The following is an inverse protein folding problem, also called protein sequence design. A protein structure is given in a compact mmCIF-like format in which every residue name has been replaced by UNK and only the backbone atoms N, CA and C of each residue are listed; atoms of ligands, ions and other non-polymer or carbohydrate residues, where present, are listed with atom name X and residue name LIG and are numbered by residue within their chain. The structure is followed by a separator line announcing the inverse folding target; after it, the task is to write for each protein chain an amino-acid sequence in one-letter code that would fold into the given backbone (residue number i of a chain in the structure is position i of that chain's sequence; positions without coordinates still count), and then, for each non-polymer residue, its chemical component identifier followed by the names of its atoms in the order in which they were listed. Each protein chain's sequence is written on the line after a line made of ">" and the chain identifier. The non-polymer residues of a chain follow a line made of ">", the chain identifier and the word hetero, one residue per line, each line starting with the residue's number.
data_IF_919887587496
#
_entry.id   IF_919887587496
#
_cell.length_a   1.000
_cell.length_b   1.000
_cell.length_c   1.000
_cell.angle_alpha   90.00
_cell.angle_beta   90.00
_cell.angle_gamma   90.00
#
_symmetry.space_group_name_H-M   'P 1'
#
loop_
_entity.id
_entity.type
_entity.pdbx_description
1 polymer ?
#
# COMPACT_ATOMS: atom_id res chain seq x y z
N UNK A 1 41.36 37.87 47.08
CA UNK A 1 41.57 36.94 46.10
C UNK A 1 40.13 36.98 44.99
N UNK A 2 40.59 37.01 43.72
CA UNK A 2 39.74 36.91 42.66
C UNK A 2 39.58 35.52 42.45
N UNK A 3 38.52 35.06 42.97
CA UNK A 3 38.56 33.65 41.95
C UNK A 3 38.56 33.60 40.89
N UNK A 4 39.17 32.82 40.04
CA UNK A 4 39.01 32.51 38.84
C UNK A 4 38.19 31.55 38.46
N UNK A 5 37.63 32.22 37.55
CA UNK A 5 36.24 31.26 36.67
C UNK A 5 36.65 30.48 36.12
N UNK A 6 36.45 29.43 35.53
CA UNK A 6 36.51 28.90 34.29
C UNK A 6 36.07 29.14 33.69
N UNK A 7 36.02 29.97 32.19
CA UNK A 7 34.98 30.28 31.13
C UNK A 7 35.77 29.14 29.92
N UNK A 8 35.27 28.70 29.23
CA UNK A 8 35.15 28.44 27.59
C UNK A 8 35.77 29.46 26.95
N UNK A 9 37.05 28.97 25.88
CA UNK A 9 37.61 29.79 25.05
C UNK A 9 36.86 29.79 23.69
N UNK A 10 36.31 30.95 23.11
CA UNK A 10 35.85 30.80 21.78
C UNK A 10 36.11 29.33 21.22
N UNK A 11 37.47 29.14 20.90
CA UNK A 11 37.80 28.08 19.79
C UNK A 11 37.21 26.86 20.42
N UNK A 12 37.44 26.96 22.21
CA UNK A 12 36.44 25.34 22.31
C UNK A 12 35.43 25.23 22.05
N UNK A 13 34.38 26.53 22.19
CA UNK A 13 32.58 26.47 21.57
C UNK A 13 32.61 26.19 20.37
N UNK A 14 33.59 26.69 19.33
CA UNK A 14 33.58 26.70 17.90
C UNK A 14 34.04 25.45 17.66
N UNK A 15 34.66 24.79 18.31
CA UNK A 15 35.32 23.06 17.85
C UNK A 15 33.88 21.99 17.87
N UNK A 16 33.36 22.64 19.17
CA UNK A 16 31.92 21.65 19.72
C UNK A 16 31.12 21.65 18.92
N UNK A 17 30.76 23.23 18.68
CA UNK A 17 29.42 23.61 17.59
C UNK A 17 29.66 22.77 16.29
N UNK A 18 31.24 22.92 15.96
CA UNK A 18 31.41 22.26 14.31
C UNK A 18 31.57 20.58 14.31
N UNK A 19 31.78 19.95 15.44
CA UNK A 19 31.83 18.47 15.75
C UNK A 19 30.04 18.37 16.06
N UNK A 20 29.68 18.69 16.56
CA UNK A 20 27.79 18.17 17.09
C UNK A 20 27.17 18.87 15.65
N UNK A 21 27.45 19.60 15.28
CA UNK A 21 27.01 20.21 13.61
C UNK A 21 26.97 18.81 12.69
N UNK A 22 28.24 18.48 12.43
CA UNK A 22 28.77 17.08 11.19
C UNK A 22 28.02 15.99 11.91
N UNK A 23 27.56 16.09 13.03
CA UNK A 23 27.35 14.86 13.15
C UNK A 23 25.50 14.86 13.32
N UNK A 24 25.15 15.68 13.84
CA UNK A 24 23.75 16.12 13.41
C UNK A 24 23.10 15.94 11.70
N UNK A 25 24.43 16.28 11.77
CA UNK A 25 23.78 16.26 9.87
C UNK A 25 23.83 14.70 9.20
N UNK A 26 24.83 14.16 9.94
CA UNK A 26 24.80 12.86 9.37
C UNK A 26 23.70 11.87 10.10
N UNK A 27 23.03 11.86 11.37
CA UNK A 27 22.22 11.07 12.14
C UNK A 27 21.33 11.50 12.04
N UNK A 28 20.79 13.38 11.58
CA UNK A 28 19.09 13.29 11.54
C UNK A 28 18.44 12.97 10.51
N UNK A 29 18.86 12.76 9.27
CA UNK A 29 18.58 12.30 7.83
C UNK A 29 17.80 10.74 8.34
N UNK A 30 18.86 10.20 8.67
CA UNK A 30 18.90 8.69 8.95
C UNK A 30 17.69 8.58 9.97
N UNK A 31 17.56 9.09 10.82
CA UNK A 31 16.37 9.30 12.32
C UNK A 31 15.76 9.33 11.63
N UNK A 32 14.81 10.86 10.57
CA UNK A 32 13.72 10.94 10.20
C UNK A 32 13.41 9.84 9.36
N UNK A 33 14.32 9.16 8.61
CA UNK A 33 13.97 7.98 7.19
C UNK A 33 13.41 6.54 7.76
N UNK A 34 14.36 6.16 8.89
CA UNK A 34 13.77 5.04 9.88
C UNK A 34 12.65 5.30 10.79
N UNK A 35 11.98 6.58 10.95
CA UNK A 35 10.86 6.97 11.74
C UNK A 35 9.81 6.74 10.94
N UNK A 36 10.45 7.41 9.46
CA UNK A 36 9.08 7.55 8.39
C UNK A 36 8.96 6.18 7.99
N UNK A 37 9.73 5.20 7.82
CA UNK A 37 9.52 3.81 7.27
C UNK A 37 8.87 3.07 8.33
N UNK A 38 9.08 3.51 9.62
CA UNK A 38 8.19 2.44 10.83
C UNK A 38 7.05 2.70 10.99
N UNK A 39 6.16 4.59 11.02
CA UNK A 39 5.08 5.13 10.62
C UNK A 39 4.17 4.00 9.46
N UNK A 40 5.08 4.20 8.55
CA UNK A 40 4.48 3.44 7.11
C UNK A 40 4.12 1.96 7.41
N UNK A 41 5.21 1.25 7.72
CA UNK A 41 4.51 -0.34 8.30
C UNK A 41 3.35 -0.24 9.11
N UNK A 42 3.58 0.63 10.14
CA UNK A 42 2.32 0.57 11.26
C UNK A 42 0.84 1.08 10.72
N UNK A 43 0.75 1.92 9.53
CA UNK A 43 0.14 2.23 8.61
C UNK A 43 -0.61 1.09 8.09
N UNK A 44 0.47 0.22 7.14
CA UNK A 44 0.12 -0.50 5.89
C UNK A 44 -0.62 -2.03 6.77
N UNK A 45 0.29 -2.19 8.29
CA UNK A 45 -0.32 -3.37 9.42
C UNK A 45 -2.07 -2.98 9.88
N UNK A 46 -1.79 -1.80 10.49
CA UNK A 46 -3.30 -1.29 10.82
C UNK A 46 -4.09 -1.39 9.04
N UNK A 47 -4.02 -1.15 8.10
CA UNK A 47 -4.64 -0.58 6.91
C UNK A 47 -5.35 -2.35 6.47
N UNK A 48 -3.97 -3.68 7.01
CA UNK A 48 -4.32 -4.98 6.58
C UNK A 48 -5.29 -5.36 7.30
N UNK A 49 -5.73 -4.57 9.12
CA UNK A 49 -6.46 -5.29 9.78
C UNK A 49 -7.90 -4.39 9.15
N UNK A 50 -7.81 -3.41 9.18
CA UNK A 50 -9.24 -2.75 9.13
C UNK A 50 -9.90 -3.35 7.69
N UNK A 51 -9.20 -3.43 6.53
CA UNK A 51 -9.94 -4.42 5.19
C UNK A 51 -10.39 -5.14 5.92
N UNK A 52 -9.67 -6.30 6.46
CA UNK A 52 -9.89 -7.75 7.16
C UNK A 52 -11.46 -7.54 7.56
N UNK A 53 -11.52 -6.68 8.87
CA UNK A 53 -12.46 -5.88 9.03
C UNK A 53 -13.92 -5.60 8.27
N UNK A 54 -13.29 -4.79 7.52
CA UNK A 54 -14.86 -4.06 6.21
C UNK A 54 -15.30 -5.80 5.73
N UNK A 55 -14.06 -6.54 5.02
CA UNK A 55 -14.80 -7.62 4.46
C UNK A 55 -15.32 -8.71 5.48
N UNK A 56 -14.71 -8.84 6.81
CA UNK A 56 -16.07 -9.89 7.21
C UNK A 56 -16.95 -9.19 8.08
N UNK A 57 -17.33 -7.96 7.65
CA UNK A 57 -18.69 -7.42 8.21
C UNK A 57 -19.31 -7.66 7.14
N UNK A 58 -18.87 -7.55 5.65
CA UNK A 58 -19.84 -7.23 4.39
C UNK A 58 -20.48 -8.72 4.49
N UNK A 59 -19.58 -9.62 4.86
CA UNK A 59 -19.97 -11.24 4.46
C UNK A 59 -20.44 -10.97 5.84
N UNK A 60 -20.48 -11.22 6.75
CA UNK A 60 -21.69 -11.61 7.75
C UNK A 60 -23.15 -10.50 7.69
N UNK A 61 -23.18 -9.02 7.23
CA UNK A 61 -24.45 -8.54 7.06
C UNK A 61 -25.34 -9.17 5.71
N UNK A 62 -24.30 -10.47 5.01
CA UNK A 62 -24.95 -10.69 3.41
C UNK A 62 -24.84 -11.92 3.67
N UNK A 63 -24.54 -12.94 4.98
CA UNK A 63 -25.18 -14.22 5.40
C UNK A 63 -23.80 -15.26 3.88
N UNK A 64 -22.73 -14.61 3.76
CA UNK A 64 -21.98 -14.99 3.01
C UNK A 64 -20.31 -15.52 3.54
N UNK A 65 -20.17 -15.73 4.74
CA UNK A 65 -19.40 -15.79 5.56
C UNK A 65 -18.26 -16.81 4.64
N UNK A 66 -16.76 -17.17 4.86
CA UNK A 66 -15.77 -18.06 3.75
C UNK A 66 -16.19 -17.89 2.13
N UNK A 67 -17.59 -17.58 1.85
CA UNK A 67 -17.26 -17.16 0.06
C UNK A 67 -17.64 -16.18 0.02
N UNK A 68 -17.02 -15.14 -0.33
CA UNK A 68 -17.31 -13.77 -1.36
C UNK A 68 -18.15 -14.02 -2.66
N UNK A 69 -18.42 -15.09 -3.08
CA UNK A 69 -18.61 -14.80 -4.31
C UNK A 69 -20.13 -15.34 -4.14
N UNK A 70 -20.51 -15.78 -3.09
CA UNK A 70 -21.97 -15.80 -3.29
C UNK A 70 -23.21 -14.53 -2.80
N UNK A 71 -21.98 -13.69 -2.44
CA UNK A 71 -22.85 -11.98 -2.01
C UNK A 71 -22.75 -11.36 -3.08
N UNK A 72 -22.20 -11.85 -4.32
CA UNK A 72 -22.87 -10.67 -5.55
C UNK A 72 -22.03 -9.48 -5.42
N UNK A 73 -21.41 -9.12 -4.96
CA UNK A 73 -20.29 -8.16 -5.19
C UNK A 73 -19.62 -8.17 -6.10
N UNK A 74 -19.02 -9.28 -6.31
CA UNK A 74 -17.95 -9.77 -7.71
C UNK A 74 -18.25 -10.13 -8.20
N UNK A 75 -18.02 -9.35 -9.68
CA UNK A 75 -18.65 -10.67 -10.57
C UNK A 75 -17.72 -10.61 -11.73
N UNK A 76 -16.52 -10.52 -11.67
CA UNK A 76 -15.33 -10.34 -12.65
C UNK A 76 -15.25 -9.43 -13.91
N UNK A 77 -16.17 -8.46 -13.77
CA UNK A 77 -16.04 -7.61 -14.67
C UNK A 77 -14.80 -5.88 -13.74
N UNK A 78 -13.73 -6.09 -14.53
CA UNK A 78 -12.65 -4.97 -14.39
C UNK A 78 -13.54 -3.69 -15.04
N UNK A 79 -14.86 -3.48 -15.53
CA UNK A 79 -14.98 -2.40 -16.38
C UNK A 79 -15.55 -1.14 -14.93
N UNK A 80 -16.13 0.04 -15.50
CA UNK A 80 -16.62 0.92 -14.32
C UNK A 80 -17.53 0.73 -13.86
N UNK A 81 -18.38 -0.21 -14.12
CA UNK A 81 -19.92 -0.73 -13.51
C UNK A 81 -19.74 -1.87 -12.42
N UNK A 82 -18.70 -3.02 -13.12
CA UNK A 82 -17.62 -3.90 -12.11
C UNK A 82 -17.48 -3.59 -10.50
N UNK A 83 -16.16 -2.58 -11.25
CA UNK A 83 -15.61 -1.59 -9.87
C UNK A 83 -16.80 -1.05 -9.26
N UNK A 84 -17.61 -0.33 -9.99
CA UNK A 84 -18.77 0.28 -9.12
C UNK A 84 -19.88 -0.27 -8.13
N UNK A 85 -20.02 -1.79 -8.65
CA UNK A 85 -20.92 -2.49 -8.13
C UNK A 85 -19.99 -3.32 -6.43
N UNK A 86 -18.76 -3.41 -6.66
CA UNK A 86 -18.34 -4.16 -5.71
C UNK A 86 -18.02 -2.71 -4.73
N UNK A 87 -18.10 -1.01 -4.93
CA UNK A 87 -17.89 -0.05 -4.26
C UNK A 87 -19.22 0.31 -3.64
N UNK A 88 -19.92 0.16 -4.06
CA UNK A 88 -21.60 0.23 -3.46
C UNK A 88 -21.65 -0.65 -2.77
N UNK A 89 -21.26 -2.18 -2.13
CA UNK A 89 -21.30 -3.10 -1.42
C UNK A 89 -20.28 -2.50 -0.52
N UNK A 90 -19.10 -2.39 -0.79
CA UNK A 90 -17.94 -2.28 0.42
C UNK A 90 -18.08 -0.82 1.17
N UNK A 91 -18.49 0.52 0.35
CA UNK A 91 -18.59 1.80 1.11
C UNK A 91 -18.93 1.63 2.52
N UNK A 92 -20.16 1.16 2.74
CA UNK A 92 -21.32 1.54 4.35
C UNK A 92 -20.29 1.29 5.13
N UNK A 93 -19.36 0.29 4.83
CA UNK A 93 -18.14 -0.35 6.21
C UNK A 93 -17.15 0.55 6.02
N UNK A 94 -16.72 1.72 5.15
CA UNK A 94 -15.96 2.40 5.07
C UNK A 94 -16.30 3.60 5.47
N UNK A 95 -15.42 4.52 6.74
CA UNK A 95 -15.24 5.94 7.20
C UNK A 95 -14.85 6.83 5.68
N UNK A 96 -15.83 7.51 5.05
CA UNK A 96 -15.41 7.87 3.89
C UNK A 96 -14.98 9.36 4.15
N UNK A 97 -14.53 10.32 4.06
CA UNK A 97 -14.35 11.86 4.42
C UNK A 97 -14.54 12.54 2.67
N UNK A 98 -14.06 11.82 1.69
CA UNK A 98 -14.62 11.85 0.21
C UNK A 98 -14.82 10.56 -0.36
N UNK A 99 -15.42 10.87 -0.99
CA UNK A 99 -16.07 9.57 -2.39
C UNK A 99 -15.96 10.20 -3.77
N UNK A 100 -14.72 9.37 -4.34
CA UNK A 100 -14.93 9.91 -5.34
C UNK A 100 -15.03 8.86 -6.66
N UNK A 101 -15.68 8.05 -6.16
CA UNK A 101 -16.59 6.87 -6.82
C UNK A 101 -15.86 6.21 -7.94
N UNK A 102 -15.96 5.88 -9.15
CA UNK A 102 -15.50 5.08 -10.45
C UNK A 102 -15.08 6.28 -11.40
N UNK A 103 -15.51 7.61 -11.06
CA UNK A 103 -15.05 9.17 -11.54
C UNK A 103 -13.40 9.66 -11.91
N UNK A 104 -13.52 10.42 -12.77
CA UNK A 104 -12.11 10.25 -13.93
C UNK A 104 -11.76 12.00 -12.91
N UNK A 105 -10.43 12.42 -12.31
CA UNK A 105 -10.17 13.61 -12.14
C UNK A 105 -10.85 14.18 -10.68
N UNK A 106 -11.47 13.39 -9.69
CA UNK A 106 -12.40 13.78 -8.53
C UNK A 106 -11.47 14.12 -7.49
N UNK A 107 -9.77 13.71 -7.07
CA UNK A 107 -9.36 14.73 -6.33
C UNK A 107 -8.80 13.92 -5.08
N UNK A 108 -9.19 12.64 -5.31
CA UNK A 108 -8.91 11.38 -4.06
C UNK A 108 -7.13 10.90 -4.62
N UNK A 109 -6.51 10.68 -5.56
CA UNK A 109 -5.56 10.84 -5.77
C UNK A 109 -4.52 11.56 -6.39
N UNK A 110 -3.16 11.75 -5.89
CA UNK A 110 -2.11 12.50 -6.95
C UNK A 110 -2.29 12.10 -8.07
N UNK A 111 -1.65 13.17 -9.00
CA UNK A 111 -1.55 12.93 -10.58
C UNK A 111 -0.97 11.74 -11.06
N UNK A 112 -0.06 11.73 -10.26
CA UNK A 112 1.46 11.02 -11.32
C UNK A 112 2.12 10.09 -9.88
N UNK A 113 2.27 9.00 -10.33
CA UNK A 113 3.26 8.31 -9.08
C UNK A 113 4.52 7.41 -10.18
N UNK A 114 5.24 7.03 -8.82
CA UNK A 114 6.45 6.50 -9.69
C UNK A 114 6.50 5.06 -9.19
N UNK A 115 6.91 4.12 -10.26
CA UNK A 115 7.41 3.08 -9.75
C UNK A 115 8.57 2.76 -8.80
N UNK A 116 8.82 1.36 -8.26
CA UNK A 116 9.70 1.35 -7.46
C UNK A 116 11.13 1.56 -8.09
N UNK A 117 11.38 1.18 -9.23
CA UNK A 117 12.46 1.27 -10.34
C UNK A 117 12.52 2.92 -10.63
N UNK A 118 11.69 3.57 -10.02
CA UNK A 118 11.67 5.73 -10.47
C UNK A 118 11.17 5.69 -12.14
N UNK A 119 10.36 4.64 -12.97
CA UNK A 119 10.07 5.52 -13.82
C UNK A 119 8.31 6.05 -13.68
N UNK A 120 7.69 6.94 -14.61
CA UNK A 120 6.41 7.07 -13.66
C UNK A 120 5.49 6.24 -14.26
N UNK A 121 4.30 5.98 -13.28
CA UNK A 121 3.27 5.14 -13.97
C UNK A 121 2.51 5.93 -15.20
N UNK A 122 2.45 5.43 -16.07
CA UNK A 122 1.45 6.10 -17.35
C UNK A 122 0.06 6.13 -16.91
N UNK A 123 -0.25 7.21 -17.15
CA UNK A 123 -2.07 8.05 -16.60
C UNK A 123 -1.73 8.21 -14.93
N UNK A 124 -3.01 8.66 -14.59
CA UNK A 124 -3.14 9.49 -13.44
C UNK A 124 -4.13 7.79 -12.61
N UNK A 125 -3.33 7.69 -11.48
CA UNK A 125 -4.77 6.64 -10.41
C UNK A 125 -6.05 7.53 -9.97
N UNK A 126 -6.04 8.41 -10.36
CA UNK A 126 -7.38 9.59 -10.04
C UNK A 126 -8.54 9.42 -11.54
N UNK A 127 -7.73 8.89 -12.69
CA UNK A 127 -8.25 8.91 -13.54
C UNK A 127 -8.40 7.61 -14.43
N UNK A 128 -8.03 6.45 -13.33
CA UNK A 128 -8.27 5.10 -13.96
C UNK A 128 -9.91 4.62 -13.45
N UNK A 129 -10.87 3.93 -14.35
CA UNK A 129 -12.14 3.74 -13.65
C UNK A 129 -12.25 2.64 -12.76
N UNK A 130 -11.13 3.06 -11.28
CA UNK A 130 -11.26 1.95 -10.21
C UNK A 130 -12.26 2.27 -9.37
N UNK A 131 -12.92 1.99 -8.50
CA UNK A 131 -13.24 2.74 -7.06
C UNK A 131 -12.60 3.64 -6.34
N UNK A 132 -12.34 4.88 -5.84
CA UNK A 132 -11.81 5.48 -5.21
C UNK A 132 -12.27 6.55 -4.14
N UNK A 133 -12.06 6.37 -2.76
CA UNK A 133 -12.22 7.45 -1.76
C UNK A 133 -11.01 7.54 -1.14
N UNK A 134 -11.34 8.79 -0.12
CA UNK A 134 -10.29 9.09 0.26
C UNK A 134 -11.27 8.53 2.23
N UNK A 135 -10.48 8.12 2.89
CA UNK A 135 -11.08 8.45 4.07
C UNK A 135 -10.54 9.09 5.34
N UNK A 136 -11.42 8.82 6.77
CA UNK A 136 -11.59 9.77 7.58
C UNK A 136 -10.28 10.28 8.51
N UNK A 137 -9.18 8.66 8.42
CA UNK A 137 -8.06 9.50 8.86
C UNK A 137 -6.86 9.76 7.87
N UNK A 138 -7.07 10.17 6.43
CA UNK A 138 -6.23 11.14 5.58
C UNK A 138 -5.73 9.80 4.78
N UNK A 139 -6.14 8.65 4.48
CA UNK A 139 -5.74 7.80 3.69
C UNK A 139 -6.68 7.55 2.17
N UNK A 140 -6.17 7.61 1.26
CA UNK A 140 -6.68 7.28 -0.07
C UNK A 140 -6.59 5.41 -0.14
N UNK A 141 -7.64 5.32 -0.41
CA UNK A 141 -7.81 3.68 -1.12
C UNK A 141 -8.85 3.69 -2.71
N UNK A 142 -7.88 2.75 -3.37
CA UNK A 142 -8.30 2.18 -4.61
C UNK A 142 -9.65 0.90 -4.30
N UNK A 143 -10.21 0.31 -4.78
CA UNK A 143 -11.22 -1.07 -5.15
C UNK A 143 -11.40 -1.51 -6.45
N UNK A 144 -11.16 -2.37 -7.15
CA UNK A 144 -11.28 -3.35 -8.24
C UNK A 144 -11.73 -4.66 -8.34
N UNK A 145 -12.88 -4.48 -9.29
CA UNK A 145 -12.91 -6.75 -9.54
C UNK A 145 -11.71 -6.82 -10.32
N UNK A 146 -11.61 -8.35 -10.51
CA UNK A 146 -10.99 -8.68 -11.23
C UNK A 146 -11.81 -9.16 -12.64
N UNK A 147 -11.11 -9.24 -13.33
CA UNK A 147 -11.47 -9.70 -14.68
C UNK A 147 -11.45 -10.76 -14.83
N UNK A 148 -11.94 -11.94 -14.50
CA UNK A 148 -11.32 -13.55 -14.54
C UNK A 148 -12.54 -14.19 -13.97
N UNK A 149 -14.10 -13.95 -13.74
CA UNK A 149 -15.08 -14.24 -13.12
C UNK A 149 -15.06 -14.05 -11.94
N UNK A 150 -15.92 -14.43 -11.11
CA UNK A 150 -16.35 -14.14 -9.92
C UNK A 150 -15.58 -14.89 -8.73
N UNK A 151 -14.40 -14.31 -8.04
CA UNK A 151 -13.74 -14.66 -7.43
C UNK A 151 -12.74 -16.25 -8.39
N UNK A 152 -12.75 -16.21 -9.18
CA UNK A 152 -11.91 -17.21 -10.00
C UNK A 152 -10.19 -17.45 -10.29
N UNK A 153 -10.04 -15.82 -10.49
CA UNK A 153 -8.66 -15.74 -10.39
C UNK A 153 -7.60 -16.20 -9.57
N UNK A 154 -6.36 -16.63 -10.24
CA UNK A 154 -5.41 -17.18 -9.77
C UNK A 154 -4.34 -16.36 -9.41
N UNK A 155 -3.44 -16.59 -8.51
CA UNK A 155 -2.19 -15.47 -8.46
C UNK A 155 -1.33 -16.25 -7.94
N UNK A 156 -1.09 -18.01 -8.05
CA UNK A 156 -0.59 -18.48 -7.89
C UNK A 156 -0.20 -19.99 -9.19
N UNK A 157 0.83 -20.63 -8.77
CA UNK A 157 0.76 -21.50 -9.95
C UNK A 157 0.98 -22.94 -9.04
N UNK A 158 1.02 -22.62 -7.50
CA UNK A 158 0.30 -23.93 -6.83
C UNK A 158 -1.06 -24.32 -6.43
N UNK A 159 -1.42 -25.07 -6.96
CA UNK A 159 -2.77 -25.75 -6.38
C UNK A 159 -3.02 -25.49 -4.91
N UNK A 160 -2.12 -25.56 -4.40
CA UNK A 160 -2.38 -25.70 -2.54
C UNK A 160 -2.18 -24.15 -1.77
N UNK A 161 -2.07 -23.33 -2.67
CA UNK A 161 -2.04 -21.89 -2.22
C UNK A 161 -2.90 -21.05 -1.56
N UNK A 162 -3.26 -20.38 -1.05
CA UNK A 162 -4.43 -19.63 -1.01
C UNK A 162 -4.71 -18.76 -1.94
N UNK A 163 -3.72 -18.42 -2.85
CA UNK A 163 -3.96 -17.71 -4.03
C UNK A 163 -4.47 -17.65 -5.39
N UNK A 164 -4.58 -19.19 -4.74
CA UNK A 164 -4.82 -19.87 -6.27
C UNK A 164 -6.71 -20.27 -6.28
N UNK A 165 -6.84 -19.99 -7.69
CA UNK A 165 -8.64 -19.82 -8.10
C UNK A 165 -9.23 -19.23 -7.17
N UNK A 166 -9.04 -18.17 -6.36
CA UNK A 166 -9.47 -17.43 -5.56
C UNK A 166 -9.90 -15.95 -5.15
N UNK A 167 -8.74 -15.66 -5.95
CA UNK A 167 -8.73 -13.72 -6.05
C UNK A 167 -10.54 -13.03 -6.73
N UNK A 168 -11.12 -12.70 -5.87
CA UNK A 168 -12.16 -11.35 -6.02
C UNK A 168 -12.18 -10.38 -7.01
N UNK A 169 -10.72 -9.59 -5.87
CA UNK A 169 -10.66 -8.36 -6.00
C UNK A 169 -9.37 -7.66 -5.78
N UNK A 170 -9.07 -6.83 -5.60
CA UNK A 170 -8.20 -6.08 -5.49
C UNK A 170 -8.13 -4.54 -4.51
N UNK A 171 -7.21 -4.32 -3.62
CA UNK A 171 -7.58 -3.10 -3.28
C UNK A 171 -5.79 -2.35 -3.05
N UNK A 172 -5.85 -1.29 -3.37
CA UNK A 172 -4.87 -0.26 -3.28
C UNK A 172 -4.91 0.72 -1.80
N UNK A 173 -4.02 0.92 -1.36
CA UNK A 173 -3.86 2.42 -0.43
C UNK A 173 -3.19 2.87 -0.21
N UNK A 174 -3.03 4.24 -0.35
CA UNK A 174 -1.95 5.35 -0.15
C UNK A 174 -1.87 6.01 1.31
N UNK A 175 -0.89 5.59 1.99
CA UNK A 175 -0.79 6.04 3.05
C UNK A 175 -0.37 7.52 3.80
N UNK A 176 0.46 8.26 2.41
CA UNK A 176 0.33 9.57 2.22
C UNK A 176 -0.62 10.48 2.07
N UNK A 177 -1.30 10.05 1.02
CA UNK A 177 -2.57 10.79 0.47
C UNK A 177 -2.28 11.63 -0.80
N UNK A 178 -2.53 12.78 -0.60
CA UNK A 178 -1.73 13.28 -1.66
C UNK A 178 -0.04 13.91 -2.11
N UNK A 179 0.35 13.74 -0.71
CA UNK A 179 1.50 14.50 -0.41
C UNK A 179 2.41 13.65 -1.10
N UNK A 180 3.65 14.19 -1.69
CA UNK A 180 5.05 13.20 -1.83
C UNK A 180 5.41 12.45 -1.47
N UNK A 181 6.43 11.36 -1.45
CA UNK A 181 6.60 11.08 -3.19
C UNK A 181 5.63 10.14 -3.84
N UNK A 182 5.24 9.62 -3.20
CA UNK A 182 3.42 9.06 -4.40
C UNK A 182 4.49 7.89 -5.19
N UNK A 183 4.73 7.23 -4.62
CA UNK A 183 5.85 5.76 -4.74
C UNK A 183 5.27 4.57 -4.60
N UNK A 184 4.53 4.00 -5.88
CA UNK A 184 4.34 2.36 -5.17
C UNK A 184 5.66 1.46 -4.97
N UNK A 185 5.08 0.97 -4.03
CA UNK A 185 5.77 0.28 -2.68
C UNK A 185 6.17 1.29 -2.10
N UNK A 186 6.27 2.31 -1.89
CA UNK A 186 6.52 3.16 -0.51
C UNK A 186 5.69 4.09 0.56
N UNK A 187 4.39 4.26 -0.64
CA UNK A 187 3.38 5.67 -0.36
C UNK A 187 1.80 4.19 -0.42
N UNK A 188 2.44 3.75 -1.50
CA UNK A 188 0.94 2.70 -2.51
C UNK A 188 1.25 1.33 -2.76
N UNK A 189 0.54 0.72 -1.95
CA UNK A 189 0.71 -0.47 -1.29
C UNK A 189 -0.57 -1.10 -1.79
N UNK A 190 -0.62 -2.45 -1.98
CA UNK A 190 -2.01 -3.40 -2.62
C UNK A 190 -2.04 -4.53 -1.96
N UNK A 191 -3.40 -4.70 -1.67
CA UNK A 191 -3.98 -6.35 -1.07
C UNK A 191 -4.33 -7.05 -2.45
N UNK A 192 -4.49 -8.12 -1.72
CA UNK A 192 -5.95 -9.01 -2.56
C UNK A 192 -7.10 -9.16 -1.89
N UNK A 193 -8.50 -9.39 -2.06
CA UNK A 193 -9.52 -9.93 -1.31
C UNK A 193 -9.64 -11.13 -1.95
N UNK A 194 -9.61 -12.16 -1.12
CA UNK A 194 -9.97 -14.23 -1.71
C UNK A 194 -11.57 -14.38 -0.93
N UNK A 195 -11.26 -15.51 -1.81
CA UNK A 195 -12.80 -15.95 -1.86
C UNK A 195 -13.30 -16.14 -0.49
N UNK A 196 -12.47 -16.61 0.35
CA UNK A 196 -12.92 -16.54 1.80
C UNK A 196 -13.03 -15.55 2.61
N UNK A 197 -12.87 -14.22 1.85
CA UNK A 197 -13.37 -13.24 2.72
C UNK A 197 -12.23 -12.32 3.60
N UNK A 198 -10.90 -13.33 3.61
CA UNK A 198 -9.85 -12.72 3.69
C UNK A 198 -8.79 -11.56 3.03
N UNK A 199 -8.35 -10.67 3.31
CA UNK A 199 -7.24 -9.79 2.33
C UNK A 199 -6.19 -10.21 2.77
N UNK A 200 -5.18 -10.55 2.06
CA UNK A 200 -3.78 -11.00 2.14
C UNK A 200 -3.07 -9.64 0.92
N UNK A 201 -2.10 -9.30 2.14
CA UNK A 201 -0.91 -8.89 1.75
C UNK A 201 -0.48 -9.07 -0.40
N UNK A 202 -0.25 -8.17 -1.22
CA UNK A 202 0.28 -8.80 -2.30
C UNK A 202 1.90 -8.98 -2.45
N UNK A 203 2.33 -9.97 -2.97
CA UNK A 203 4.16 -10.27 -2.87
C UNK A 203 3.93 -11.46 -1.79
N UNK A 204 2.83 -11.89 -1.06
CA UNK A 204 2.56 -12.80 0.07
C UNK A 204 2.80 -14.14 -0.39
N UNK A 205 3.20 -15.04 0.20
CA UNK A 205 3.05 -16.60 -0.50
C UNK A 205 3.65 -16.98 -2.03
N UNK A 206 3.50 -17.49 -2.45
CA UNK A 206 4.24 -17.77 -4.12
C UNK A 206 2.80 -16.61 -5.08
N UNK A 207 3.35 -15.56 -4.63
CA UNK A 207 2.56 -14.73 -5.86
C UNK A 207 3.47 -14.18 -7.09
N UNK A 208 3.29 -15.43 -7.80
CA UNK A 208 4.52 -15.13 -9.10
C UNK A 208 4.39 -14.05 -10.23
N UNK A 209 3.23 -13.32 -9.52
CA UNK A 209 3.31 -11.89 -10.57
C UNK A 209 3.67 -10.39 -9.92
N UNK A 210 4.12 -10.73 -8.41
CA UNK A 210 4.84 -9.52 -7.60
C UNK A 210 5.56 -9.08 -7.05
N UNK A 211 7.01 -9.24 -7.16
CA UNK A 211 8.24 -8.94 -6.11
C UNK A 211 8.29 -7.30 -6.03
N UNK A 212 9.39 -7.18 -4.68
CA UNK A 212 9.68 -6.69 -4.41
C UNK A 212 11.19 -6.21 -4.61
N UNK A 213 11.43 -5.78 -5.85
CA UNK A 213 13.04 -5.43 -6.06
C UNK A 213 12.78 -4.04 -6.82
N UNK A 214 13.38 -3.31 -6.83
CA UNK A 214 13.56 -1.90 -7.87
C UNK A 214 14.79 -2.31 -8.56
N UNK A 215 15.66 -3.29 -8.69
CA UNK A 215 16.52 -3.90 -9.45
C UNK A 215 15.47 -4.60 -10.82
N UNK A 216 15.42 -4.37 -12.29
CA UNK A 216 14.51 -4.52 -13.20
C UNK A 216 15.52 -6.21 -13.44
N UNK A 217 15.59 -6.93 -13.25
CA UNK A 217 16.96 -7.86 -13.18
C UNK A 217 16.79 -9.05 -12.67
N UNK A 218 16.12 -9.69 -11.89
CA UNK A 218 16.03 -10.81 -11.44
C UNK A 218 15.50 -11.73 -12.17
N UNK A 219 16.86 -12.50 -13.09
CA UNK A 219 16.05 -13.51 -13.95
C UNK A 219 15.79 -15.15 -13.37
N UNK A 220 15.39 -14.99 -11.94
CA UNK A 220 15.06 -16.42 -11.31
C UNK A 220 13.76 -16.55 -11.90
N UNK A 221 13.89 -17.75 -12.73
CA UNK A 221 12.94 -18.05 -13.47
C UNK A 221 11.16 -18.76 -12.79
N UNK A 222 11.15 -18.23 -11.88
CA UNK A 222 10.01 -18.74 -10.73
C UNK A 222 9.09 -16.99 -10.63
N UNK A 223 9.47 -15.98 -11.10
CA UNK A 223 8.59 -14.56 -10.87
C UNK A 223 8.51 -13.97 -11.88
N UNK A 224 7.34 -14.88 -12.69
CA UNK A 224 6.56 -14.23 -13.89
C UNK A 224 5.80 -13.13 -13.22
N UNK A 225 6.46 -11.47 -13.09
CA UNK A 225 6.08 -10.35 -12.40
C UNK A 225 6.78 -9.19 -12.60
N UNK A 226 5.91 -8.61 -13.14
CA UNK A 226 6.95 -6.89 -13.47
C UNK A 226 7.93 -6.55 -12.43
N UNK A 227 9.03 -6.63 -12.36
CA UNK A 227 9.97 -6.21 -11.77
C UNK A 227 10.28 -5.19 -11.51
N UNK A 228 10.81 -4.34 -10.14
CA UNK A 228 10.64 -2.95 -10.71
C UNK A 228 9.77 -1.98 -10.49
N UNK A 229 8.17 -2.74 -10.59
CA UNK A 229 6.79 -1.87 -9.96
C UNK A 229 6.42 -1.46 -8.33
N UNK A 230 6.81 -2.36 -7.78
CA UNK A 230 6.84 -2.44 -6.32
C UNK A 230 5.88 -3.10 -5.94
N UNK A 231 4.87 -3.95 -6.62
CA UNK A 231 3.62 -4.54 -7.04
C UNK A 231 3.48 -5.32 -5.20
N UNK A 232 5.26 -6.45 -4.98
CA UNK A 232 5.26 -7.47 -4.17
C UNK A 232 5.24 -6.80 -3.10
N UNK A 233 5.81 -5.08 -2.53
CA UNK A 233 5.94 -4.69 -1.42
C UNK A 233 5.30 -4.56 -0.21
N UNK A 234 4.18 -4.71 -0.64
CA UNK A 234 2.87 -4.69 0.39
C UNK A 234 3.64 -5.79 1.73
N UNK A 235 3.63 -7.18 1.23
CA UNK A 235 4.23 -8.21 2.00
C UNK A 235 5.70 -7.94 2.53
N UNK A 236 6.48 -7.70 2.05
CA UNK A 236 7.66 -6.94 2.76
C UNK A 236 7.73 -6.19 3.52
N UNK A 237 6.84 -4.59 3.72
CA UNK A 237 7.01 -4.06 4.59
C UNK A 237 6.23 -4.46 6.44
N UNK A 238 4.77 -5.38 5.84
CA UNK A 238 4.49 -6.03 6.81
C UNK A 238 5.10 -7.45 7.58
N UNK A 239 6.32 -7.98 7.16
CA UNK A 239 6.97 -8.85 7.35
C UNK A 239 8.25 -8.44 7.88
N UNK A 240 9.27 -7.61 7.79
CA UNK A 240 10.26 -6.61 7.96
C UNK A 240 9.77 -5.31 8.66
N UNK A 241 8.65 -4.96 9.02
CA UNK A 241 7.83 -4.04 9.85
C UNK A 241 8.97 -2.75 9.61
N UNK A 242 9.54 -2.44 8.00
CA UNK A 242 10.40 -1.37 7.61
C UNK A 242 10.09 -1.16 6.48
N UNK A 243 10.48 -0.43 5.67
CA UNK A 243 10.72 0.02 4.21
C UNK A 243 12.42 -0.40 4.19
N UNK A 244 12.94 -1.44 3.61
CA UNK A 244 14.28 -1.81 3.92
C UNK A 244 14.95 -2.17 1.76
N UNK A 245 13.90 -1.80 0.86
CA UNK A 245 14.51 -1.74 -0.53
C UNK A 245 14.46 -0.71 -0.91
#
# INVERSE_FOLDING_TARGET
>A
MLKKTKAFTLAEVLVTLAVIGVVAALTIPALIQNSQNAEAAAKVKKYSSVLNQVIKRYSLDNDCIGDLAVCGAFTGNLDQAGNQQVWDALKPYFKIAKDCDTNAGQGCFYTSYKYLNGTTLPGSVDDFNWAKARLADGISITLVDLGAGNCTSSKSADPTSPLYETICGAVGIDINGLKPPNQIGRDYFHFKIVKNGTVYPSGAFDDYARGCDPASGDTNEDVSGAPGFGLGCTAEIIKHGSINY
#
